data_IF_611718514558
#
_entry.id   IF_611718514558
#
_cell.length_a   1.000
_cell.length_b   1.000
_cell.length_c   1.000
_cell.angle_alpha   90.00
_cell.angle_beta   90.00
_cell.angle_gamma   90.00
#
_symmetry.space_group_name_H-M   'P 1'
#
loop_
_entity.id
_entity.type
_entity.pdbx_description
1 polymer ?
#
# COMPACT_ATOMS: atom_id res chain seq x y z
N UNK A 1 20.23 10.62 6.81
CA UNK A 1 19.43 11.59 6.55
C UNK A 1 18.08 11.19 6.63
N UNK A 2 17.34 11.75 7.10
CA UNK A 2 15.86 11.14 7.33
C UNK A 2 15.26 11.41 5.58
N UNK A 3 14.54 10.27 5.66
CA UNK A 3 13.33 10.15 4.79
C UNK A 3 12.69 11.03 4.52
N UNK A 4 11.62 11.43 2.96
CA UNK A 4 10.75 12.24 2.64
C UNK A 4 9.46 11.70 2.70
N UNK A 5 8.63 12.04 3.63
CA UNK A 5 7.59 11.05 3.62
C UNK A 5 6.47 12.15 2.61
N UNK A 6 5.84 10.82 1.79
CA UNK A 6 4.51 11.71 0.88
C UNK A 6 3.37 10.94 0.43
N UNK A 7 2.36 11.45 0.34
CA UNK A 7 0.69 10.61 0.14
C UNK A 7 0.55 10.66 -1.11
N UNK A 8 0.28 9.90 -1.38
CA UNK A 8 -0.96 9.68 -3.00
C UNK A 8 -2.43 9.43 -2.39
N UNK A 9 -3.28 10.06 -3.06
CA UNK A 9 -5.04 9.62 -3.12
C UNK A 9 -5.52 10.05 -4.36
N UNK A 10 -6.13 8.53 -4.75
CA UNK A 10 -6.87 8.25 -5.87
C UNK A 10 -7.80 7.45 -5.82
N UNK A 11 -8.73 8.38 -6.43
CA UNK A 11 -10.23 7.86 -6.64
C UNK A 11 -10.37 6.22 -6.94
N UNK A 12 -11.22 5.39 -6.08
CA UNK A 12 -11.64 3.68 -7.00
C UNK A 12 -13.08 3.82 -6.39
N UNK A 13 -13.70 3.65 -7.44
CA UNK A 13 -14.83 3.04 -7.65
C UNK A 13 -14.95 1.26 -7.27
N UNK A 14 -14.77 1.04 -5.85
CA UNK A 14 -14.84 -0.06 -5.27
C UNK A 14 -15.59 0.28 -3.58
N UNK A 15 -15.92 -0.29 -2.51
CA UNK A 15 -16.68 -0.72 -1.92
C UNK A 15 -15.38 -0.56 -0.51
N UNK A 16 -15.16 0.17 0.38
CA UNK A 16 -14.30 0.05 1.43
C UNK A 16 -14.07 -1.65 1.81
N UNK A 17 -14.58 -2.25 1.62
CA UNK A 17 -14.78 -3.66 2.07
C UNK A 17 -13.61 -4.37 1.07
N UNK A 18 -14.34 -4.51 -0.18
CA UNK A 18 -14.04 -4.72 -1.22
C UNK A 18 -12.28 -4.52 -1.24
N UNK A 19 -11.91 -3.00 -1.59
CA UNK A 19 -10.86 -2.40 -1.33
C UNK A 19 -10.18 -2.71 -0.42
N UNK A 20 -10.47 -3.25 0.61
CA UNK A 20 -9.76 -3.38 2.09
C UNK A 20 -9.00 -4.72 1.61
N UNK A 21 -9.84 -5.84 0.97
CA UNK A 21 -9.24 -7.15 0.80
C UNK A 21 -7.88 -7.17 -0.37
N UNK A 22 -8.06 -6.28 -1.11
CA UNK A 22 -6.88 -6.08 -2.14
C UNK A 22 -5.33 -5.44 -1.50
N UNK A 23 -5.55 -5.12 -0.40
CA UNK A 23 -4.52 -4.41 0.17
C UNK A 23 -4.02 -4.99 1.80
N UNK A 24 -5.42 -5.73 1.93
CA UNK A 24 -4.90 -6.05 3.74
C UNK A 24 -4.91 -7.54 3.74
N UNK A 25 -4.40 -8.02 2.85
CA UNK A 25 -4.95 -9.95 2.80
C UNK A 25 -3.59 -10.21 1.80
N UNK A 26 -3.03 -11.86 1.93
CA UNK A 26 -1.87 -11.81 1.47
C UNK A 26 -2.45 -12.23 -0.40
N UNK A 27 -3.58 -12.93 -0.32
CA UNK A 27 -4.30 -13.18 -1.60
C UNK A 27 -4.50 -12.13 -2.55
N UNK A 28 -4.91 -10.86 -1.84
CA UNK A 28 -5.65 -9.76 -2.39
C UNK A 28 -4.04 -8.99 -2.64
N UNK A 29 -3.17 -8.97 -1.96
CA UNK A 29 -1.68 -8.22 -2.33
C UNK A 29 -1.12 -9.00 -3.41
N UNK A 30 -1.03 -10.64 -3.76
CA UNK A 30 -0.71 -11.09 -4.81
C UNK A 30 -1.07 -10.88 -6.29
N UNK A 31 -2.86 -9.86 -5.97
CA UNK A 31 -3.10 -9.76 -7.22
C UNK A 31 -2.33 -8.70 -7.97
N UNK A 32 -2.03 -7.43 -7.35
CA UNK A 32 -1.55 -6.31 -8.14
C UNK A 32 0.00 -5.98 -7.47
N UNK A 33 0.28 -6.25 -6.24
CA UNK A 33 1.25 -5.53 -5.18
C UNK A 33 2.63 -6.35 -5.53
N UNK A 34 2.44 -7.80 -5.48
CA UNK A 34 3.69 -8.32 -5.52
C UNK A 34 3.49 -9.78 -6.36
N UNK A 35 4.20 -10.51 -6.80
CA UNK A 35 4.33 -11.87 -7.55
C UNK A 35 3.74 -12.99 -6.72
N UNK A 36 3.78 -13.17 -5.28
CA UNK A 36 3.49 -13.85 -4.26
C UNK A 36 4.02 -13.41 -2.91
N UNK A 37 3.59 -13.50 -2.32
CA UNK A 37 3.07 -13.36 -0.60
C UNK A 37 2.52 -14.23 0.16
N UNK A 38 3.65 -14.11 1.32
CA UNK A 38 3.57 -15.20 2.22
C UNK A 38 3.01 -14.54 3.54
N UNK A 39 2.29 -14.65 4.72
CA UNK A 39 2.47 -14.06 5.81
C UNK A 39 2.37 -15.22 6.90
N UNK A 40 2.83 -14.44 8.50
CA UNK A 40 3.34 -15.28 9.37
C UNK A 40 3.07 -14.52 10.43
N UNK A 41 1.89 -14.77 11.42
CA UNK A 41 1.43 -13.61 12.52
C UNK A 41 1.22 -12.24 11.71
N UNK A 42 2.14 -11.34 12.41
CA UNK A 42 2.41 -9.82 12.01
C UNK A 42 3.56 -9.78 10.97
N UNK A 43 4.39 -10.68 10.72
CA UNK A 43 5.40 -10.60 9.62
C UNK A 43 4.66 -11.17 8.14
N UNK A 44 5.28 -10.29 6.87
CA UNK A 44 4.64 -10.55 5.80
C UNK A 44 5.87 -10.48 4.74
N UNK A 45 5.99 -11.41 4.15
CA UNK A 45 7.28 -11.09 2.91
C UNK A 45 6.74 -11.26 1.50
N UNK A 46 7.01 -10.06 0.79
CA UNK A 46 6.73 -10.31 -0.81
C UNK A 46 7.50 -10.71 -1.28
N UNK A 47 7.39 -11.57 -2.75
CA UNK A 47 7.87 -11.74 -3.76
C UNK A 47 8.13 -11.29 -4.56
N UNK A 48 8.83 -10.73 -5.67
CA UNK A 48 9.07 -10.25 -6.85
C UNK A 48 9.92 -11.03 -8.02
N UNK A 49 10.17 -11.00 -9.11
CA UNK A 49 10.97 -12.14 -9.89
C UNK A 49 12.25 -12.65 -9.16
N UNK A 50 13.24 -11.27 -9.01
CA UNK A 50 14.73 -10.68 -8.56
C UNK A 50 14.90 -10.76 -7.07
N UNK A 51 13.40 -10.45 -6.29
CA UNK A 51 14.13 -10.11 -4.94
C UNK A 51 12.92 -10.05 -3.68
N UNK A 52 13.33 -10.25 -3.08
CA UNK A 52 12.44 -10.74 -1.49
C UNK A 52 12.61 -9.93 -0.88
N UNK A 53 11.36 -9.05 0.06
CA UNK A 53 11.29 -8.45 0.87
C UNK A 53 10.23 -8.47 2.20
N UNK A 54 10.94 -8.48 3.66
CA UNK A 54 9.74 -8.82 4.58
C UNK A 54 9.41 -7.47 5.08
N UNK A 55 8.21 -7.02 5.71
CA UNK A 55 7.36 -6.47 6.26
C UNK A 55 6.84 -6.65 8.20
N UNK A 56 6.96 -5.77 8.52
CA UNK A 56 6.00 -6.00 9.58
C UNK A 56 5.27 -5.13 10.02
N UNK A 57 3.62 -6.02 9.90
CA UNK A 57 2.20 -5.09 10.27
C UNK A 57 2.43 -4.40 11.38
N UNK A 58 2.12 -3.29 11.36
CA UNK A 58 1.80 -2.35 12.76
C UNK A 58 1.10 -1.90 12.97
N UNK A 59 -0.06 -1.63 12.13
CA UNK A 59 -1.47 -1.40 12.54
C UNK A 59 -2.17 -1.85 11.50
N UNK A 60 -3.54 -2.17 11.95
CA UNK A 60 -4.66 -3.15 10.99
C UNK A 60 -5.74 -2.66 11.76
N UNK A 61 -6.51 -1.91 11.20
CA UNK A 61 -8.24 -1.72 11.13
C UNK A 61 -9.15 -1.88 9.95
N UNK A 62 -9.49 -2.80 10.68
CA UNK A 62 -10.94 -3.70 9.16
C UNK A 62 -11.40 -2.72 8.73
N UNK A 63 -11.59 -3.13 7.31
CA UNK A 63 -11.99 -1.57 6.20
C UNK A 63 -12.04 -0.81 6.48
N UNK A 64 -10.67 0.01 6.79
CA UNK A 64 -9.80 0.82 6.99
C UNK A 64 -8.52 1.47 6.70
N UNK A 65 -7.35 0.27 6.75
CA UNK A 65 -6.55 0.39 6.74
C UNK A 65 -5.25 -0.35 7.15
N UNK A 66 -4.09 -0.31 6.90
CA UNK A 66 -3.47 -1.30 7.08
C UNK A 66 -1.77 -0.71 6.83
N UNK A 67 -0.73 -0.71 8.26
CA UNK A 67 0.67 -0.25 7.77
C UNK A 67 1.67 -0.87 8.08
N UNK A 68 2.32 -0.96 6.83
CA UNK A 68 3.91 -2.05 7.09
C UNK A 68 5.13 -1.34 7.32
N UNK A 69 5.44 -1.61 7.78
CA UNK A 69 7.30 -1.50 8.04
C UNK A 69 8.31 -2.50 7.53
N UNK A 70 9.07 -1.79 6.74
CA UNK A 70 9.86 -2.82 6.12
C UNK A 70 10.82 -3.45 6.92
N UNK A 71 11.49 -4.49 7.22
CA UNK A 71 12.08 -4.67 8.12
C UNK A 71 13.50 -4.32 7.71
N UNK A 72 14.26 -4.04 7.08
CA UNK A 72 15.11 -2.91 6.48
C UNK A 72 15.20 -1.78 7.05
N UNK A 73 14.09 -1.18 7.33
CA UNK A 73 14.64 -0.49 7.89
C UNK A 73 13.87 0.19 9.18
N UNK A 74 13.91 -0.63 9.90
CA UNK A 74 13.64 -1.02 11.26
C UNK A 74 14.31 0.06 12.61
N UNK A 75 15.68 0.94 11.59
CA UNK A 75 16.43 1.94 12.03
C UNK A 75 15.93 3.26 11.98
N UNK A 76 14.79 3.56 11.18
CA UNK A 76 14.03 4.73 10.83
C UNK A 76 12.67 4.50 10.64
N UNK A 77 12.29 6.08 10.77
CA UNK A 77 10.47 5.95 10.89
C UNK A 77 9.58 5.87 9.57
N UNK A 78 10.29 5.50 8.65
CA UNK A 78 10.09 5.07 7.38
C UNK A 78 9.33 4.34 7.53
N UNK A 79 7.63 3.69 6.91
CA UNK A 79 6.44 2.96 6.99
C UNK A 79 5.88 3.02 5.25
N UNK A 80 5.05 2.21 5.15
CA UNK A 80 3.94 2.31 3.99
C UNK A 80 2.84 2.03 4.74
N UNK A 81 1.90 2.73 3.60
CA UNK A 81 0.25 2.62 4.80
C UNK A 81 -0.46 2.77 3.50
N UNK A 82 -1.55 2.06 3.58
CA UNK A 82 -2.87 1.64 2.42
C UNK A 82 -3.63 2.25 3.82
N UNK A 83 -4.59 3.21 3.17
CA UNK A 83 -5.81 3.50 3.62
C UNK A 83 -7.06 4.28 3.31
N UNK A 84 -8.58 3.74 3.05
CA UNK A 84 -9.35 3.96 2.93
C UNK A 84 -9.82 5.48 2.86
N UNK A 85 -10.63 6.36 1.78
CA UNK A 85 -11.00 7.41 2.39
C UNK A 85 -12.40 7.37 1.70
N UNK A 86 -13.75 7.66 2.79
CA UNK A 86 -14.91 8.14 2.29
C UNK A 86 -15.32 9.49 2.32
N UNK A 87 -15.57 10.21 1.21
CA UNK A 87 -16.31 11.23 0.96
C UNK A 87 -17.39 11.23 1.77
N UNK A 88 -17.49 11.71 3.11
CA UNK A 88 -18.97 12.47 3.69
C UNK A 88 -19.86 12.63 2.73
N UNK A 89 -19.85 13.74 1.72
CA UNK A 89 -21.00 13.90 1.01
C UNK A 89 -21.69 13.31 -0.19
N UNK A 90 -20.13 13.12 -1.08
CA UNK A 90 -20.85 12.35 -2.38
C UNK A 90 -20.29 10.68 -1.86
N UNK A 91 -19.89 10.28 -0.50
CA UNK A 91 -19.77 9.11 -1.15
C UNK A 91 -18.86 8.68 -1.87
N UNK A 92 -17.78 9.39 -2.16
CA UNK A 92 -16.91 8.91 -2.94
C UNK A 92 -15.95 7.91 -2.64
N UNK A 93 -14.65 7.05 -2.83
CA UNK A 93 -14.36 6.23 -2.37
C UNK A 93 -12.60 6.52 -2.61
N UNK A 94 -11.59 6.72 -1.98
CA UNK A 94 -10.21 7.13 -2.57
C UNK A 94 -9.04 6.22 -1.35
N UNK A 95 -8.64 5.69 -2.45
CA UNK A 95 -7.20 5.05 -1.85
C UNK A 95 -6.00 6.13 -1.04
N UNK A 96 -5.88 5.69 0.22
CA UNK A 96 -4.45 7.15 0.14
C UNK A 96 -3.40 6.13 0.56
N UNK A 97 -2.46 6.29 -0.37
CA UNK A 97 -1.25 5.71 -0.11
C UNK A 97 0.12 6.32 0.87
N UNK A 98 0.60 5.91 1.61
CA UNK A 98 1.41 7.08 2.40
C UNK A 98 3.18 5.64 2.11
N UNK A 99 4.21 7.05 1.78
CA UNK A 99 5.11 6.06 1.40
C UNK A 99 6.21 7.11 1.80
N UNK A 100 7.41 6.35 2.00
CA UNK A 100 8.86 7.53 2.05
C UNK A 100 9.78 7.59 1.06
N UNK A 101 10.46 8.31 0.03
CA UNK A 101 11.26 8.36 -0.63
C UNK A 101 12.60 8.88 0.41
N UNK A 102 13.55 8.18 -0.07
CA UNK A 102 15.21 8.94 0.10
C UNK A 102 15.47 10.47 0.38
N UNK A 103 15.07 11.06 -1.09
CA UNK A 103 15.26 12.51 -1.02
C UNK A 103 13.94 12.99 -1.82
N UNK A 104 14.24 14.47 -1.61
CA UNK A 104 12.73 15.27 -2.69
C UNK A 104 12.65 14.79 -3.98
N UNK A 105 14.34 14.50 -4.53
CA UNK A 105 13.91 13.72 -5.73
C UNK A 105 13.19 12.81 -6.27
N UNK A 106 13.23 11.86 -5.32
CA UNK A 106 12.87 10.41 -5.51
C UNK A 106 11.03 10.16 -4.93
N UNK A 107 10.93 11.28 -4.97
CA UNK A 107 9.15 11.38 -4.53
C UNK A 107 8.47 11.30 -5.65
N UNK A 108 8.91 11.76 -6.70
CA UNK A 108 8.15 11.87 -8.06
C UNK A 108 7.83 10.57 -8.78
N UNK A 109 8.96 9.90 -8.95
CA UNK A 109 9.52 8.61 -9.38
C UNK A 109 8.36 7.33 -8.71
N UNK A 110 8.81 8.00 -7.03
CA UNK A 110 7.85 7.13 -6.41
C UNK A 110 6.34 7.06 -6.21
N UNK A 111 5.90 8.07 -6.67
CA UNK A 111 4.52 8.62 -6.91
C UNK A 111 4.28 7.83 -8.29
N UNK A 112 4.91 8.49 -9.31
CA UNK A 112 4.46 7.39 -10.69
C UNK A 112 4.84 5.91 -10.44
N UNK A 113 5.38 5.35 -9.38
CA UNK A 113 5.53 3.86 -9.48
C UNK A 113 4.24 3.07 -8.40
N UNK A 114 4.13 3.91 -7.71
CA UNK A 114 2.18 3.50 -7.16
C UNK A 114 1.41 3.77 -7.54
N UNK A 115 1.32 5.01 -8.75
CA UNK A 115 0.42 5.48 -9.62
C UNK A 115 -0.14 4.20 -10.67
N UNK A 116 0.91 3.47 -10.89
CA UNK A 116 1.23 2.53 -12.11
C UNK A 116 0.78 1.15 -11.55
N UNK A 117 1.01 0.67 -10.04
CA UNK A 117 0.39 -0.41 -9.34
C UNK A 117 -0.76 -0.18 -8.87
N UNK A 118 -1.63 1.16 -8.44
CA UNK A 118 -2.91 1.42 -8.65
C UNK A 118 -3.75 1.13 -9.74
N UNK A 119 -3.00 1.60 -10.33
CA UNK A 119 -3.81 1.33 -12.11
C UNK A 119 -4.05 0.18 -12.05
N UNK A 120 -3.59 -0.61 -11.72
CA UNK A 120 -3.46 -2.82 -12.21
C UNK A 120 -4.75 -2.96 -11.11
N UNK A 121 -4.36 -2.21 -9.90
CA UNK A 121 -5.67 -2.51 -8.91
C UNK A 121 -6.87 -2.24 -9.44
N UNK A 122 -7.01 -1.04 -9.66
CA UNK A 122 -8.44 -0.41 -10.74
C UNK A 122 -9.11 -1.32 -11.69
N UNK A 123 -7.93 -1.56 -12.32
CA UNK A 123 -8.65 -3.08 -13.73
C UNK A 123 -8.88 -3.83 -13.36
N UNK A 124 -8.19 -4.65 -11.83
CA UNK A 124 -8.49 -6.08 -11.13
C UNK A 124 -10.07 -5.79 -10.77
N UNK A 125 -10.57 -4.81 -10.26
CA UNK A 125 -11.69 -4.46 -9.63
C UNK A 125 -12.94 -3.90 -10.31
N UNK A 126 -12.53 -3.60 -11.48
CA UNK A 126 -13.40 -3.13 -12.72
C UNK A 126 -13.32 -1.48 -12.13
N UNK A 127 -12.77 -0.40 -11.61
CA UNK A 127 -12.73 0.68 -10.94
C UNK A 127 -12.22 1.57 -12.06
#
# INVERSE_FOLDING_TARGET
>A
MSKVKFELEIPVHASPALLYQYFATPSGLEEWFADKVNSRGKNITFFWDDSEEEATIVTKKADERIKFKWTESEGDDSYFEFRVQVDPLTKDVSLIVTDFADDEDGVEEAKMLWENQIDELRHLIGA
#
